data_IF_580885515834
#
_entry.id   IF_580885515834
#
_cell.length_a   1.000
_cell.length_b   1.000
_cell.length_c   1.000
_cell.angle_alpha   90.00
_cell.angle_beta   90.00
_cell.angle_gamma   90.00
#
_symmetry.space_group_name_H-M   'P 1'
#
loop_
_entity.id
_entity.type
_entity.pdbx_description
1 polymer ?
#
# COMPACT_ATOMS: atom_id res chain seq x y z
N UNK A 1 -23.67 26.11 -9.29
CA UNK A 1 -23.82 24.75 -9.12
C UNK A 1 -22.65 24.86 -8.18
N UNK A 2 -24.10 24.48 -7.37
CA UNK A 2 -22.90 23.88 -5.88
C UNK A 2 -21.81 22.65 -6.23
N UNK A 3 -20.66 23.48 -5.98
CA UNK A 3 -19.49 22.01 -6.26
C UNK A 3 -19.90 21.13 -4.96
N UNK A 4 -20.43 19.68 -5.51
CA UNK A 4 -20.36 18.75 -4.43
C UNK A 4 -19.02 18.28 -3.61
N UNK A 5 -19.68 18.15 -2.19
CA UNK A 5 -18.76 18.41 -0.77
C UNK A 5 -17.48 16.95 -1.33
N UNK A 6 -16.42 17.41 -0.62
CA UNK A 6 -15.51 16.36 -0.50
C UNK A 6 -16.20 14.63 -0.28
N UNK A 7 -16.85 15.02 1.07
CA UNK A 7 -17.60 13.77 1.68
C UNK A 7 -18.27 12.94 1.04
N UNK A 8 -19.32 13.78 0.12
CA UNK A 8 -20.16 13.57 -0.57
C UNK A 8 -19.86 11.93 -1.82
N UNK A 9 -18.44 13.24 -2.61
CA UNK A 9 -18.32 12.16 -3.78
C UNK A 9 -17.44 11.47 -3.17
N UNK A 10 -16.60 11.17 -2.01
CA UNK A 10 -15.90 10.14 -1.45
C UNK A 10 -16.96 8.81 -1.19
N UNK A 11 -17.90 8.80 -0.71
CA UNK A 11 -18.97 7.89 -0.12
C UNK A 11 -19.60 7.53 -1.56
N UNK A 12 -19.61 8.21 -2.59
CA UNK A 12 -20.50 7.93 -3.88
C UNK A 12 -19.17 6.99 -4.46
N UNK A 13 -17.92 6.68 -4.54
CA UNK A 13 -17.05 6.28 -4.87
C UNK A 13 -16.74 5.54 -4.29
N UNK A 14 -16.40 5.36 -2.82
CA UNK A 14 -16.58 4.44 -2.06
C UNK A 14 -17.74 2.86 -2.42
N UNK A 15 -19.00 3.45 -2.41
CA UNK A 15 -20.40 2.61 -2.14
C UNK A 15 -19.79 1.63 -4.13
N UNK A 16 -19.45 2.49 -4.84
CA UNK A 16 -19.09 1.70 -6.25
C UNK A 16 -17.93 0.97 -6.24
N UNK A 17 -17.06 0.99 -5.59
CA UNK A 17 -15.90 -0.03 -5.10
C UNK A 17 -16.20 -1.22 -4.67
N UNK A 18 -17.12 -1.26 -3.43
CA UNK A 18 -17.85 -1.93 -2.90
C UNK A 18 -18.66 -2.85 -3.57
N UNK A 19 -19.37 -2.36 -4.08
CA UNK A 19 -20.98 -2.63 -5.52
C UNK A 19 -19.68 -3.53 -6.13
N UNK A 20 -18.46 -3.34 -6.87
CA UNK A 20 -18.00 -4.22 -7.82
C UNK A 20 -17.29 -5.58 -7.04
N UNK A 21 -16.81 -5.63 -6.02
CA UNK A 21 -16.56 -6.69 -5.26
C UNK A 21 -17.06 -7.42 -4.41
N UNK A 22 -18.76 -7.01 -4.20
CA UNK A 22 -19.79 -7.88 -4.17
C UNK A 22 -20.20 -8.59 -5.06
N UNK A 23 -20.09 -8.43 -6.28
CA UNK A 23 -20.29 -8.96 -8.06
C UNK A 23 -18.92 -10.08 -8.50
N UNK A 24 -17.49 -9.72 -8.07
CA UNK A 24 -16.30 -10.28 -7.86
C UNK A 24 -16.41 -11.92 -7.48
N UNK A 25 -17.82 -12.70 -7.35
CA UNK A 25 -17.65 -14.02 -7.07
C UNK A 25 -17.54 -14.95 -8.18
N UNK A 26 -16.92 -14.24 -9.20
CA UNK A 26 -16.68 -15.10 -10.53
C UNK A 26 -15.34 -15.22 -11.06
N UNK A 27 -14.65 -16.13 -10.64
CA UNK A 27 -13.05 -16.81 -10.69
C UNK A 27 -12.72 -16.31 -12.49
N UNK A 28 -12.49 -15.17 -12.79
CA UNK A 28 -11.53 -14.76 -13.94
C UNK A 28 -10.28 -15.98 -14.61
N UNK A 29 -9.92 -16.69 -13.48
CA UNK A 29 -8.75 -17.15 -13.91
C UNK A 29 -9.20 -18.64 -14.55
N UNK A 30 -9.88 -19.14 -13.87
CA UNK A 30 -11.06 -20.15 -14.86
C UNK A 30 -11.69 -20.37 -15.89
N UNK A 31 -12.26 -19.15 -16.58
CA UNK A 31 -12.59 -18.68 -17.69
C UNK A 31 -11.33 -18.67 -18.67
N UNK A 32 -9.98 -18.02 -18.38
CA UNK A 32 -9.35 -17.88 -19.41
C UNK A 32 -8.42 -19.42 -19.49
N UNK A 33 -8.65 -20.15 -18.61
CA UNK A 33 -8.26 -21.79 -18.85
C UNK A 33 -8.69 -22.34 -19.43
N UNK A 34 -10.51 -22.31 -19.70
CA UNK A 34 -11.43 -22.79 -20.32
C UNK A 34 -11.56 -22.50 -21.72
N UNK A 35 -11.45 -20.92 -21.71
CA UNK A 35 -11.55 -20.68 -23.12
C UNK A 35 -9.90 -21.08 -24.18
N UNK A 36 -9.27 -20.97 -23.09
CA UNK A 36 -8.20 -21.94 -23.86
C UNK A 36 -8.27 -23.06 -24.46
N UNK A 37 -8.36 -24.07 -23.48
CA UNK A 37 -8.98 -25.42 -23.82
C UNK A 37 -9.96 -25.61 -24.85
N UNK A 38 -11.17 -25.00 -24.80
CA UNK A 38 -12.05 -25.14 -26.44
C UNK A 38 -11.59 -24.36 -27.14
N UNK A 39 -10.53 -24.23 -27.35
CA UNK A 39 -10.00 -23.30 -28.65
C UNK A 39 -8.91 -24.75 -29.14
N UNK A 40 -8.27 -25.35 -28.23
CA UNK A 40 -7.50 -26.65 -28.37
C UNK A 40 -8.06 -27.79 -28.62
N UNK A 41 -9.26 -27.24 -28.65
CA UNK A 41 -10.30 -28.73 -28.99
C UNK A 41 -11.10 -28.24 -30.62
N UNK A 42 -11.45 -26.81 -30.77
CA UNK A 42 -11.75 -26.78 -31.97
C UNK A 42 -11.35 -27.07 -32.55
N UNK A 43 -9.62 -26.34 -32.61
CA UNK A 43 -8.10 -26.60 -33.39
C UNK A 43 -7.52 -28.12 -33.79
N UNK A 44 -7.99 -29.37 -32.76
CA UNK A 44 -7.65 -30.80 -33.24
C UNK A 44 -8.69 -30.96 -34.29
N UNK A 45 -9.81 -30.10 -34.61
CA UNK A 45 -10.98 -30.85 -35.53
C UNK A 45 -12.63 -31.55 -35.22
N UNK A 46 -12.43 -30.98 -34.34
CA UNK A 46 -13.87 -31.91 -33.36
C UNK A 46 -14.97 -31.28 -34.72
N UNK A 47 -15.64 -32.27 -34.76
CA UNK A 47 -16.87 -31.73 -36.16
C UNK A 47 -18.35 -32.17 -35.70
N UNK A 48 -19.24 -31.97 -36.14
CA UNK A 48 -20.83 -32.05 -36.37
C UNK A 48 -21.53 -31.22 -34.83
N UNK A 49 -22.17 -32.14 -34.70
CA UNK A 49 -22.74 -31.38 -32.87
C UNK A 49 -21.69 -30.78 -31.57
N UNK A 50 -20.74 -31.59 -31.88
CA UNK A 50 -19.73 -31.39 -30.77
C UNK A 50 -19.20 -29.92 -31.03
N UNK A 51 -18.74 -29.80 -32.09
CA UNK A 51 -18.42 -28.08 -32.28
C UNK A 51 -19.13 -27.14 -32.73
N UNK A 52 -20.69 -27.53 -32.77
CA UNK A 52 -21.34 -26.42 -32.64
C UNK A 52 -21.58 -25.72 -31.15
N UNK A 53 -21.24 -27.08 -30.01
CA UNK A 53 -21.49 -27.07 -28.54
C UNK A 53 -20.41 -25.84 -28.38
N UNK A 54 -19.15 -26.58 -28.27
CA UNK A 54 -18.04 -25.59 -28.29
C UNK A 54 -17.86 -24.45 -28.77
N UNK A 55 -18.18 -24.15 -30.04
CA UNK A 55 -18.23 -22.64 -30.60
C UNK A 55 -19.66 -22.05 -29.78
N UNK A 56 -20.80 -22.39 -29.22
CA UNK A 56 -21.84 -21.98 -28.36
C UNK A 56 -20.92 -21.17 -26.89
N UNK A 57 -20.20 -22.48 -26.30
CA UNK A 57 -19.60 -22.20 -24.93
C UNK A 57 -18.76 -21.29 -25.17
N UNK A 58 -17.32 -21.27 -26.02
CA UNK A 58 -16.88 -20.32 -26.30
C UNK A 58 -17.48 -18.59 -26.62
N UNK A 59 -18.28 -19.05 -27.29
CA UNK A 59 -19.53 -17.55 -27.71
C UNK A 59 -19.63 -17.19 -25.85
N UNK A 60 -19.93 -17.64 -25.36
CA UNK A 60 -20.97 -17.45 -23.67
C UNK A 60 -19.50 -17.08 -22.98
N UNK A 61 -18.54 -17.69 -22.89
CA UNK A 61 -17.29 -17.43 -21.71
C UNK A 61 -16.48 -16.29 -22.68
N UNK A 62 -16.48 -15.57 -23.63
CA UNK A 62 -16.00 -14.73 -24.21
C UNK A 62 -16.90 -13.52 -23.51
N UNK A 63 -18.20 -13.48 -24.25
CA UNK A 63 -18.52 -12.76 -23.60
C UNK A 63 -19.11 -12.43 -21.76
N UNK A 64 -18.96 -13.50 -21.40
CA UNK A 64 -18.74 -13.63 -19.96
C UNK A 64 -17.06 -12.60 -19.76
N UNK A 65 -15.96 -13.35 -20.18
CA UNK A 65 -14.91 -12.09 -19.99
C UNK A 65 -14.52 -10.81 -20.18
N UNK A 66 -15.11 -10.88 -21.41
CA UNK A 66 -14.92 -9.04 -21.77
C UNK A 66 -16.27 -8.64 -20.97
N UNK A 67 -17.42 -9.10 -20.49
CA UNK A 67 -17.88 -8.36 -19.18
C UNK A 67 -17.20 -8.11 -18.06
N UNK A 68 -16.44 -9.37 -17.54
CA UNK A 68 -15.90 -9.16 -16.16
C UNK A 68 -13.93 -8.01 -16.96
N UNK A 69 -13.86 -7.70 -17.65
CA UNK A 69 -12.90 -7.13 -17.71
C UNK A 69 -12.99 -5.36 -18.23
N UNK A 70 -14.28 -5.50 -18.92
CA UNK A 70 -14.86 -4.15 -18.64
C UNK A 70 -15.24 -3.41 -17.05
N UNK A 71 -15.83 -4.46 -16.31
CA UNK A 71 -16.09 -4.06 -14.45
C UNK A 71 -14.59 -3.99 -13.91
N UNK A 72 -13.44 -4.69 -14.24
CA UNK A 72 -12.35 -4.75 -13.61
C UNK A 72 -11.65 -3.49 -14.44
N UNK A 73 -11.80 -2.64 -15.00
CA UNK A 73 -11.03 -1.63 -15.40
C UNK A 73 -12.14 -0.31 -15.27
N UNK A 74 -13.60 -0.80 -15.18
CA UNK A 74 -14.39 0.54 -14.19
C UNK A 74 -13.99 0.22 -12.35
N UNK A 75 -13.42 -0.60 -12.14
CA UNK A 75 -13.03 -0.62 -10.48
C UNK A 75 -11.70 -0.06 -10.80
N UNK A 76 -10.54 -0.39 -11.96
CA UNK A 76 -9.37 0.77 -11.69
C UNK A 76 -9.88 1.86 -12.37
N UNK A 77 -10.82 2.31 -12.34
CA UNK A 77 -11.02 3.78 -12.69
C UNK A 77 -11.89 4.46 -11.36
N UNK A 78 -12.59 3.97 -10.84
CA UNK A 78 -13.47 4.40 -9.56
C UNK A 78 -12.00 3.88 -8.09
N UNK A 79 -11.25 3.21 -8.39
CA UNK A 79 -10.16 2.96 -7.41
C UNK A 79 -9.06 4.66 -7.55
N UNK A 80 -8.77 4.50 -8.55
CA UNK A 80 -8.17 5.84 -9.10
C UNK A 80 -8.81 7.29 -8.75
N UNK A 81 -9.93 7.19 -9.09
CA UNK A 81 -10.72 8.20 -8.59
C UNK A 81 -11.10 8.42 -6.96
N UNK A 82 -11.01 7.64 -6.75
CA UNK A 82 -10.89 7.48 -4.53
C UNK A 82 -9.66 8.17 -4.47
N UNK A 83 -8.29 7.79 -4.99
CA UNK A 83 -7.38 7.81 -4.52
C UNK A 83 -6.67 9.17 -4.96
N UNK A 84 -7.26 9.98 -6.53
CA UNK A 84 -7.21 11.32 -6.29
C UNK A 84 -7.76 12.60 -5.66
N UNK A 85 -9.17 11.91 -5.04
CA UNK A 85 -10.07 12.75 -3.72
C UNK A 85 -8.93 12.70 -2.51
N UNK A 86 -8.89 11.38 -2.51
CA UNK A 86 -7.74 11.20 -0.53
C UNK A 86 -6.21 11.79 -0.87
N UNK A 87 -6.31 11.58 -2.11
CA UNK A 87 -4.53 12.94 -2.33
C UNK A 87 -5.18 14.20 -2.15
N UNK A 88 -5.62 14.80 -2.16
CA UNK A 88 -6.52 16.28 -1.54
C UNK A 88 -7.57 16.16 -0.38
N UNK A 89 -7.37 15.09 0.64
CA UNK A 89 -8.40 14.93 1.85
C UNK A 89 -8.33 15.65 2.67
N UNK A 90 -9.49 16.29 2.65
CA UNK A 90 -9.92 17.51 3.22
C UNK A 90 -11.62 17.39 3.52
N UNK A 91 -11.39 16.05 4.37
CA UNK A 91 -12.71 16.26 4.66
C UNK A 91 -13.69 17.51 5.72
N UNK A 92 -14.62 17.77 5.34
CA UNK A 92 -15.75 19.10 5.60
C UNK A 92 -15.87 18.48 7.41
N UNK A 93 -15.44 19.57 7.99
CA UNK A 93 -15.43 19.13 9.42
C UNK A 93 -16.15 20.66 10.47
N UNK A 94 -16.56 20.72 11.27
CA UNK A 94 -17.54 21.65 11.86
C UNK A 94 -16.38 22.17 13.37
N UNK A 95 -16.92 22.79 13.80
CA UNK A 95 -16.15 23.42 15.02
C UNK A 95 -16.05 22.39 15.98
N UNK A 96 -14.48 22.44 16.54
CA UNK A 96 -13.57 20.98 17.37
C UNK A 96 -15.16 21.00 18.59
N UNK A 97 -15.43 19.56 19.68
CA UNK A 97 -16.24 19.52 20.37
C UNK A 97 -15.36 18.30 21.61
N UNK A 98 -14.96 19.22 22.58
CA UNK A 98 -14.28 18.37 23.27
C UNK A 98 -13.03 17.81 22.54
N UNK A 99 -12.84 16.18 22.73
CA UNK A 99 -12.19 15.82 21.92
C UNK A 99 -12.17 15.44 20.57
N UNK A 100 -13.27 15.76 20.03
CA UNK A 100 -13.64 15.35 18.44
C UNK A 100 -13.82 16.45 17.75
N UNK A 101 -13.49 16.09 16.63
CA UNK A 101 -13.74 17.14 15.26
C UNK A 101 -14.81 16.62 14.86
N UNK A 102 -16.20 17.18 15.03
CA UNK A 102 -17.06 16.31 13.89
C UNK A 102 -17.39 16.77 12.27
N UNK A 103 -17.53 15.55 11.64
CA UNK A 103 -17.80 16.26 10.35
C UNK A 103 -18.90 17.26 9.97
N UNK A 104 -18.55 17.81 9.27
CA UNK A 104 -19.71 19.35 8.97
C UNK A 104 -21.13 19.00 8.91
N UNK A 105 -22.15 19.34 9.53
CA UNK A 105 -23.89 19.22 9.54
C UNK A 105 -24.70 19.35 8.42
N UNK A 106 -23.82 20.46 7.51
CA UNK A 106 -24.61 20.94 6.26
C UNK A 106 -24.32 19.91 5.31
N UNK A 107 -23.19 18.97 5.38
CA UNK A 107 -22.49 17.55 4.54
C UNK A 107 -23.14 16.33 5.42
N UNK A 108 -22.69 15.66 4.43
CA UNK A 108 -22.91 13.86 4.84
C UNK A 108 -21.35 13.49 5.59
N UNK A 109 -21.64 12.88 6.41
CA UNK A 109 -20.41 12.57 7.11
C UNK A 109 -19.80 11.36 6.19
N UNK A 110 -18.12 11.18 6.36
CA UNK A 110 -17.81 9.82 5.80
C UNK A 110 -18.26 8.77 6.03
N UNK A 111 -18.65 7.37 4.96
CA UNK A 111 -18.86 6.58 5.36
C UNK A 111 -18.24 6.13 5.65
N UNK A 112 -18.35 4.60 6.54
CA UNK A 112 -17.40 3.64 6.59
C UNK A 112 -16.87 2.91 5.33
N UNK A 113 -18.06 2.91 4.59
CA UNK A 113 -17.65 1.92 2.76
C UNK A 113 -16.32 2.88 3.19
N UNK A 114 -16.45 4.69 3.02
CA UNK A 114 -14.65 5.19 2.53
C UNK A 114 -13.72 4.72 3.35
N UNK A 115 -13.71 4.15 4.82
CA UNK A 115 -12.61 3.54 5.47
C UNK A 115 -11.89 2.59 4.99
N UNK A 116 -13.14 1.59 4.55
CA UNK A 116 -13.41 0.40 4.31
C UNK A 116 -12.46 0.04 3.14
N UNK A 117 -13.15 0.99 2.17
CA UNK A 117 -12.09 1.33 0.89
C UNK A 117 -11.09 1.37 0.43
N UNK A 118 -10.54 2.92 1.09
CA UNK A 118 -9.24 2.95 1.00
C UNK A 118 -7.98 2.42 1.84
N UNK A 119 -8.61 2.27 3.30
CA UNK A 119 -7.69 0.74 3.81
C UNK A 119 -7.26 -0.70 3.19
N UNK A 120 -8.24 -0.82 2.11
CA UNK A 120 -8.41 -1.92 1.13
C UNK A 120 -7.26 -1.55 0.25
N UNK A 121 -7.67 -0.47 -0.43
CA UNK A 121 -6.14 -0.09 -1.36
C UNK A 121 -5.13 -0.01 -0.78
N UNK A 122 -4.89 0.64 0.49
CA UNK A 122 -3.51 0.82 1.03
C UNK A 122 -2.95 -0.44 1.50
N UNK A 123 -3.89 -1.28 2.09
CA UNK A 123 -3.26 -2.05 2.97
C UNK A 123 -3.86 -3.74 2.78
N UNK A 124 -4.75 -3.75 1.99
CA UNK A 124 -5.36 -5.19 1.72
C UNK A 124 -5.96 -5.62 3.04
N UNK A 125 -6.02 -4.76 3.93
CA UNK A 125 -7.18 -4.73 5.26
C UNK A 125 -8.12 -4.21 5.67
N UNK A 126 -9.55 -4.23 4.78
CA UNK A 126 -10.48 -3.42 4.82
C UNK A 126 -10.65 -2.96 6.49
N UNK A 127 -11.14 -1.80 6.76
CA UNK A 127 -10.85 -1.59 8.13
C UNK A 127 -11.98 -0.47 8.30
N UNK A 128 -12.96 0.14 8.69
CA UNK A 128 -13.82 1.00 9.10
C UNK A 128 -13.57 2.47 9.53
N UNK A 129 -12.53 2.44 10.03
CA UNK A 129 -11.58 3.53 10.20
C UNK A 129 -10.17 3.43 10.17
N UNK A 130 -9.66 4.71 10.27
CA UNK A 130 -8.17 4.43 10.14
C UNK A 130 -7.64 5.43 11.81
N UNK A 131 -6.75 4.66 12.04
CA UNK A 131 -6.44 4.49 13.61
C UNK A 131 -4.60 4.84 13.50
N UNK A 132 -4.45 6.02 14.13
CA UNK A 132 -2.98 6.62 14.06
C UNK A 132 -2.61 6.61 16.04
N UNK A 133 -1.49 6.74 16.33
CA UNK A 133 -0.94 6.73 17.71
C UNK A 133 -1.77 8.49 18.68
N UNK A 134 -2.20 8.99 18.05
CA UNK A 134 -2.17 10.24 18.47
C UNK A 134 -3.73 10.60 18.46
N UNK A 135 -4.68 9.85 17.54
CA UNK A 135 -6.17 10.40 16.95
C UNK A 135 -6.61 9.47 16.24
N UNK A 136 -7.95 9.19 15.73
CA UNK A 136 -8.65 8.48 14.66
C UNK A 136 -9.55 9.02 14.05
N UNK A 137 -9.46 8.72 12.43
CA UNK A 137 -10.39 9.27 11.65
C UNK A 137 -11.65 7.91 11.54
N UNK A 138 -12.82 8.39 11.92
CA UNK A 138 -13.84 7.14 11.48
C UNK A 138 -15.43 8.13 11.36
N UNK A 139 -16.19 7.33 10.97
CA UNK A 139 -17.80 8.06 10.61
C UNK A 139 -18.34 8.93 11.92
N UNK A 140 -17.98 8.65 13.06
CA UNK A 140 -18.16 10.37 14.18
C UNK A 140 -17.18 11.24 13.81
N UNK A 141 -16.33 11.45 13.47
CA UNK A 141 -16.09 12.05 13.28
C UNK A 141 -14.21 11.55 12.94
N UNK A 142 -13.09 12.73 13.47
CA UNK A 142 -11.68 12.76 13.80
C UNK A 142 -12.00 12.85 15.56
N UNK A 143 -11.08 11.61 16.24
CA UNK A 143 -11.03 11.30 17.26
C UNK A 143 -9.92 12.05 17.98
N UNK A 144 -9.45 12.47 18.70
CA UNK A 144 -8.11 12.64 19.26
C UNK A 144 -8.12 12.22 20.55
N UNK A 145 -6.98 11.00 21.19
CA UNK A 145 -6.49 10.03 21.75
C UNK A 145 -5.91 10.55 22.62
N UNK A 146 -5.01 11.88 22.28
CA UNK A 146 -4.11 12.69 23.33
C UNK A 146 -4.88 13.49 24.20
N UNK A 147 -4.54 14.19 25.33
CA UNK A 147 -5.04 15.33 25.71
C UNK A 147 -4.31 16.60 25.23
N UNK A 148 -5.00 16.85 24.56
CA UNK A 148 -4.80 18.60 23.63
C UNK A 148 -5.32 19.41 24.76
N UNK A 149 -3.92 20.83 25.00
CA UNK A 149 -3.51 21.62 25.47
C UNK A 149 -4.18 23.19 25.30
N UNK A 150 -4.70 22.91 23.59
CA UNK A 150 -4.70 24.15 22.56
C UNK A 150 -5.34 23.71 21.46
N UNK A 151 -6.52 24.23 20.49
CA UNK A 151 -6.57 23.90 19.26
C UNK A 151 -5.24 24.16 18.64
N UNK A 152 -4.10 24.96 18.37
CA UNK A 152 -2.78 24.75 17.83
C UNK A 152 -2.61 23.59 17.83
N UNK A 153 -2.37 22.71 19.13
CA UNK A 153 -2.21 21.42 19.14
C UNK A 153 -2.94 20.18 18.57
N UNK A 154 -4.25 20.63 18.77
CA UNK A 154 -5.33 19.46 17.86
C UNK A 154 -5.20 19.61 16.06
N UNK A 155 -5.08 21.23 16.04
CA UNK A 155 -4.73 20.77 14.60
C UNK A 155 -3.50 20.63 14.08
N UNK A 156 -2.13 20.58 14.78
CA UNK A 156 -1.35 20.19 14.55
C UNK A 156 -1.07 18.29 14.67
N UNK A 157 -2.20 17.78 15.21
CA UNK A 157 -2.08 15.99 14.94
C UNK A 157 -3.03 16.05 14.03
N UNK A 158 -4.29 16.83 13.85
CA UNK A 158 -4.90 16.48 12.58
C UNK A 158 -4.26 16.75 11.34
N UNK A 159 -3.56 17.53 10.94
CA UNK A 159 -2.64 17.95 9.86
C UNK A 159 -1.75 16.26 9.60
N UNK A 160 -1.25 16.30 10.72
CA UNK A 160 -0.35 15.06 10.35
C UNK A 160 -0.85 14.26 10.01
N UNK A 161 -2.14 13.44 10.90
CA UNK A 161 -3.25 12.87 10.48
C UNK A 161 -3.33 12.48 8.89
N UNK A 162 -3.67 13.59 8.52
CA UNK A 162 -4.21 13.64 7.03
C UNK A 162 -3.24 13.73 6.05
N UNK A 163 -1.86 14.44 6.42
CA UNK A 163 -0.72 14.10 5.49
C UNK A 163 -0.21 12.49 5.09
N UNK A 164 -0.38 12.02 6.14
CA UNK A 164 -0.30 10.71 5.81
C UNK A 164 -1.49 9.81 4.40
N UNK A 165 -2.51 10.47 5.13
CA UNK A 165 -3.38 9.50 4.22
C UNK A 165 -2.95 10.12 2.80
N UNK A 166 -2.99 11.57 2.44
CA UNK A 166 -2.65 12.19 1.06
C UNK A 166 -1.30 11.59 0.96
N UNK A 167 -0.27 11.18 1.26
CA UNK A 167 1.28 10.92 0.79
C UNK A 167 0.91 9.73 0.58
N UNK A 168 0.15 8.78 1.39
CA UNK A 168 -0.45 7.15 1.46
C UNK A 168 -1.05 7.00 -0.30
N UNK A 169 -1.83 8.05 -0.78
CA UNK A 169 -2.98 7.99 -1.76
C UNK A 169 -2.11 8.58 -3.14
N UNK A 170 -1.12 9.61 -2.85
CA UNK A 170 -0.34 9.74 -3.93
C UNK A 170 0.61 8.88 -4.07
N UNK A 171 1.32 8.08 -3.57
CA UNK A 171 2.17 6.87 -3.57
C UNK A 171 1.39 5.92 -4.60
N UNK A 172 0.37 5.24 -4.46
CA UNK A 172 -0.20 4.50 -4.90
C UNK A 172 -1.20 5.11 -6.10
N UNK A 173 -1.17 6.21 -6.48
CA UNK A 173 -1.11 7.09 -7.79
C UNK A 173 -0.18 7.26 -8.74
N UNK A 174 1.57 6.50 -8.12
CA UNK A 174 2.64 6.82 -8.68
C UNK A 174 2.92 8.30 -8.85
N UNK A 175 2.27 9.45 -8.19
CA UNK A 175 2.74 10.66 -8.07
C UNK A 175 4.20 10.89 -7.33
N UNK A 176 4.67 11.63 -7.53
CA UNK A 176 5.60 12.58 -6.26
C UNK A 176 5.34 12.76 -5.20
N UNK A 177 5.47 11.78 -4.03
CA UNK A 177 5.27 11.96 -2.92
C UNK A 177 6.35 11.99 -1.83
N UNK A 178 5.87 12.05 -0.43
CA UNK A 178 7.27 12.21 0.57
C UNK A 178 7.64 10.72 1.19
N UNK A 179 6.89 10.12 0.81
CA UNK A 179 7.04 8.56 1.45
C UNK A 179 7.80 7.83 0.34
N UNK A 180 8.22 8.20 -0.94
CA UNK A 180 9.29 7.42 -1.40
C UNK A 180 10.40 8.33 -1.59
N UNK A 181 10.38 9.63 -1.53
CA UNK A 181 11.78 10.36 -0.93
C UNK A 181 12.39 10.23 0.45
N UNK A 182 11.31 9.93 1.16
CA UNK A 182 11.48 9.66 2.89
C UNK A 182 12.67 7.98 2.44
N UNK A 183 11.82 7.24 1.82
CA UNK A 183 11.95 5.88 1.77
C UNK A 183 13.69 5.92 1.16
N UNK A 184 14.22 6.50 -0.14
CA UNK A 184 15.25 6.43 -0.96
C UNK A 184 16.45 7.60 0.15
N UNK A 185 16.20 8.45 1.16
CA UNK A 185 16.76 9.16 1.76
C UNK A 185 17.35 8.10 3.09
N UNK A 186 16.60 7.35 4.00
CA UNK A 186 16.53 6.27 4.88
C UNK A 186 17.65 4.85 4.22
N UNK A 187 17.48 4.55 3.22
CA UNK A 187 18.11 4.11 2.43
C UNK A 187 19.32 3.88 2.06
N UNK A 188 19.82 5.20 1.77
CA UNK A 188 20.83 5.62 1.37
C UNK A 188 21.73 5.54 2.47
N UNK A 189 21.67 5.35 4.07
CA UNK A 189 22.06 5.93 5.19
C UNK A 189 21.69 4.29 5.95
N UNK A 190 22.44 3.58 5.81
CA UNK A 190 22.82 1.93 6.49
C UNK A 190 22.79 1.80 7.75
N UNK A 191 22.78 2.62 8.67
CA UNK A 191 22.94 2.52 10.33
C UNK A 191 21.74 3.48 10.38
N UNK A 192 20.92 4.16 10.01
CA UNK A 192 19.40 5.17 9.96
C UNK A 192 18.69 3.73 9.58
N UNK A 193 18.99 2.98 8.33
CA UNK A 193 18.06 2.01 7.67
C UNK A 193 17.81 0.67 8.80
N UNK A 194 18.41 0.18 9.58
CA UNK A 194 19.09 -0.37 10.31
C UNK A 194 18.19 -0.17 11.60
N UNK A 195 18.41 0.86 12.15
CA UNK A 195 18.04 1.52 13.49
C UNK A 195 15.97 1.59 12.82
N UNK A 196 15.86 2.24 11.97
CA UNK A 196 14.79 2.47 11.50
C UNK A 196 13.72 0.97 11.34
N UNK A 197 14.32 0.22 10.66
CA UNK A 197 13.44 -1.24 11.22
C UNK A 197 13.24 -1.52 12.65
N UNK A 198 14.27 -1.91 13.38
CA UNK A 198 14.07 -1.42 14.85
C UNK A 198 13.01 -0.86 15.24
N UNK A 199 12.90 0.08 15.39
CA UNK A 199 11.90 0.88 15.70
C UNK A 199 11.03 0.81 15.21
N UNK A 200 10.37 0.33 13.56
CA UNK A 200 9.67 -0.01 13.19
C UNK A 200 9.09 -1.39 14.27
N UNK A 201 9.45 -2.29 15.01
CA UNK A 201 9.35 -3.66 15.64
C UNK A 201 8.99 -2.94 16.89
N UNK A 202 9.93 -2.36 17.65
CA UNK A 202 9.70 -1.72 19.06
C UNK A 202 9.18 -0.55 19.27
N UNK A 203 8.59 0.16 18.36
CA UNK A 203 8.13 1.63 18.39
C UNK A 203 9.09 2.70 18.75
N UNK A 204 9.65 2.02 20.19
CA UNK A 204 10.30 3.14 21.09
C UNK A 204 11.54 3.02 21.77
N UNK A 205 12.50 3.13 21.96
CA UNK A 205 13.69 2.78 21.88
C UNK A 205 14.53 3.99 22.26
N UNK A 206 15.55 3.86 23.48
CA UNK A 206 16.70 4.76 23.63
C UNK A 206 17.58 4.26 22.62
N UNK A 207 18.85 5.54 22.36
CA UNK A 207 19.85 5.06 21.41
C UNK A 207 20.85 3.81 22.14
N UNK A 208 20.84 3.74 23.43
CA UNK A 208 21.51 2.60 24.02
C UNK A 208 20.94 1.31 23.55
N UNK A 209 19.69 1.29 23.59
CA UNK A 209 18.59 0.50 23.21
C UNK A 209 18.86 -0.41 22.09
N UNK A 210 18.73 0.90 21.01
CA UNK A 210 19.04 0.41 19.79
C UNK A 210 20.29 -0.23 19.20
N UNK A 211 21.95 0.71 20.06
CA UNK A 211 22.85 -0.36 20.07
C UNK A 211 23.01 -1.89 20.50
N UNK A 212 22.20 -1.81 21.51
CA UNK A 212 22.20 -3.29 21.63
C UNK A 212 21.58 -4.58 21.11
N UNK A 213 20.87 -3.96 20.74
CA UNK A 213 19.63 -4.63 19.51
C UNK A 213 20.63 -4.97 18.10
N UNK A 214 21.33 -4.01 17.87
CA UNK A 214 22.19 -3.76 16.59
C UNK A 214 23.35 -5.00 16.93
N UNK A 215 23.91 -4.65 18.28
CA UNK A 215 25.25 -6.13 19.12
C UNK A 215 24.68 -7.46 18.99
N UNK A 216 23.25 -7.93 18.82
CA UNK A 216 22.87 -8.73 19.41
C UNK A 216 22.86 -9.41 17.48
N UNK A 217 22.28 -8.60 16.71
CA UNK A 217 21.56 -8.75 15.51
C UNK A 217 22.78 -9.40 14.33
N UNK A 218 24.11 -8.17 14.23
CA UNK A 218 25.08 -8.10 13.52
C UNK A 218 26.55 -8.60 14.75
N UNK A 219 27.03 -9.14 15.50
CA UNK A 219 28.29 -9.64 15.75
C UNK A 219 29.30 -9.54 15.17
N UNK A 220 29.39 -10.19 13.94
CA UNK A 220 30.38 -9.94 12.72
C UNK A 220 30.60 -9.26 12.04
N UNK A 221 29.82 -8.02 11.72
CA UNK A 221 29.53 -6.87 10.94
C UNK A 221 30.69 -5.57 12.23
N UNK A 222 29.74 -5.82 12.80
CA UNK A 222 29.93 -4.56 14.03
C UNK A 222 31.56 -4.80 14.71
N UNK A 223 32.05 -6.26 14.57
CA UNK A 223 33.36 -6.78 14.81
C UNK A 223 34.58 -6.06 14.10
N UNK A 224 34.30 -5.50 12.90
CA UNK A 224 34.86 -5.28 11.36
C UNK A 224 35.16 -3.65 11.53
N UNK A 225 34.30 -3.00 12.45
CA UNK A 225 33.47 -1.21 12.08
C UNK A 225 33.18 -0.81 13.51
N UNK A 226 33.75 -1.25 14.79
CA UNK A 226 33.14 -1.35 16.13
C UNK A 226 33.64 0.32 16.81
N UNK A 227 34.67 0.61 16.20
CA UNK A 227 35.17 1.54 16.82
C UNK A 227 34.03 3.18 16.08
N UNK A 228 33.33 3.12 15.16
CA UNK A 228 32.94 4.23 14.37
C UNK A 228 31.45 3.88 14.17
N UNK A 229 30.89 2.75 13.97
CA UNK A 229 29.35 2.02 14.01
C UNK A 229 28.28 3.30 14.89
N UNK A 230 28.79 2.84 16.50
CA UNK A 230 28.02 3.66 17.36
C UNK A 230 27.54 5.17 17.08
N UNK A 231 28.75 6.32 16.71
CA UNK A 231 29.07 7.36 16.62
C UNK A 231 27.89 7.45 14.97
N UNK A 232 28.11 7.04 14.08
CA UNK A 232 27.55 6.95 12.76
C UNK A 232 26.00 6.52 12.88
N UNK A 233 25.34 5.63 13.53
CA UNK A 233 24.60 5.17 13.93
C UNK A 233 23.71 6.80 14.61
N UNK A 234 24.50 7.15 15.50
CA UNK A 234 24.04 8.52 16.45
C UNK A 234 23.59 9.08 15.40
N UNK A 235 25.02 9.81 14.57
CA UNK A 235 24.76 10.69 13.50
C UNK A 235 23.24 11.32 12.67
N UNK A 236 23.34 9.62 12.01
CA UNK A 236 22.47 9.55 10.82
C UNK A 236 21.43 9.35 11.52
N UNK A 237 20.75 8.78 12.76
CA UNK A 237 19.53 9.23 13.37
C UNK A 237 18.91 10.46 13.74
N UNK A 238 19.99 11.21 14.15
CA UNK A 238 19.85 12.62 14.42
C UNK A 238 19.56 13.06 13.23
N UNK A 239 19.79 13.52 12.25
CA UNK A 239 20.26 13.58 10.55
C UNK A 239 18.78 13.25 10.04
N UNK A 240 18.32 12.11 10.31
CA UNK A 240 17.13 12.26 9.80
C UNK A 240 16.19 12.80 10.63
N UNK A 241 16.10 12.93 12.00
CA UNK A 241 15.36 14.09 12.40
C UNK A 241 15.08 15.49 12.05
N UNK A 242 16.34 15.79 11.59
CA UNK A 242 16.31 17.10 11.54
C UNK A 242 15.90 17.42 9.80
N UNK A 243 16.47 16.51 9.29
CA UNK A 243 15.42 15.94 7.77
C UNK A 243 13.95 16.51 7.58
N UNK A 244 13.44 16.60 6.60
CA UNK A 244 11.78 16.97 6.47
C UNK A 244 11.28 15.34 6.38
N UNK A 245 11.97 14.66 6.88
CA UNK A 245 10.90 13.05 6.49
C UNK A 245 10.54 12.88 8.06
N UNK A 246 9.45 12.83 8.01
CA UNK A 246 9.14 12.92 9.36
C UNK A 246 9.03 10.86 9.96
N UNK A 247 9.65 10.72 9.92
CA UNK A 247 9.89 8.89 10.22
C UNK A 247 9.89 8.67 11.45
N UNK A 248 10.92 9.05 11.94
CA UNK A 248 11.03 9.14 13.35
C UNK A 248 11.25 10.60 14.29
N UNK A 249 10.60 10.35 15.17
CA UNK A 249 10.83 11.57 16.23
C UNK A 249 11.30 11.39 17.56
N UNK A 250 12.20 12.69 18.44
CA UNK A 250 12.26 12.46 19.66
C UNK A 250 11.05 12.82 20.68
N UNK A 251 11.13 11.52 21.54
CA UNK A 251 10.10 12.15 23.26
C UNK A 251 11.05 11.50 23.83
N UNK A 252 11.31 12.71 24.78
CA UNK A 252 12.53 12.45 25.46
C UNK A 252 14.05 12.00 24.93
N UNK A 253 13.72 10.85 26.10
CA UNK A 253 15.46 10.53 25.47
C UNK A 253 15.34 9.02 24.54
N UNK A 254 14.02 9.17 24.10
CA UNK A 254 13.71 8.41 23.11
C UNK A 254 13.43 8.56 21.51
N UNK A 255 14.10 7.53 20.39
CA UNK A 255 13.87 7.80 19.06
C UNK A 255 12.01 6.81 19.03
N UNK A 256 11.17 7.53 18.18
CA UNK A 256 9.81 6.97 18.55
C UNK A 256 9.30 6.85 17.03
N UNK A 257 8.81 5.56 16.17
CA UNK A 257 8.68 5.90 15.24
C UNK A 257 7.20 6.44 15.28
N UNK A 258 7.17 7.22 13.74
CA UNK A 258 6.03 8.01 13.78
C UNK A 258 4.62 6.74 12.65
N UNK A 259 3.68 7.24 12.53
CA UNK A 259 2.51 7.29 11.78
C UNK A 259 2.74 7.01 10.34
N UNK A 260 3.37 8.01 9.83
CA UNK A 260 3.90 8.04 8.64
C UNK A 260 5.06 7.23 8.37
N UNK A 261 6.35 7.10 8.89
CA UNK A 261 7.32 5.94 9.14
C UNK A 261 6.93 4.97 9.28
N UNK A 262 5.57 4.42 9.80
CA UNK A 262 5.28 2.99 9.99
C UNK A 262 4.44 2.61 8.62
N UNK A 263 3.66 3.77 8.31
CA UNK A 263 2.77 3.58 6.87
C UNK A 263 3.91 3.64 5.79
N UNK A 264 4.70 4.32 5.72
CA UNK A 264 5.90 4.48 4.49
C UNK A 264 6.33 2.47 4.78
N UNK A 265 7.15 2.74 5.94
CA UNK A 265 7.51 1.49 5.85
C UNK A 265 6.53 -0.18 5.01
N UNK A 266 5.58 -0.19 5.48
CA UNK A 266 4.21 -1.13 5.15
C UNK A 266 4.55 -0.91 4.09
N UNK A 267 4.19 -0.23 3.22
CA UNK A 267 4.00 0.20 1.78
C UNK A 267 5.10 0.20 0.54
N UNK A 268 6.18 0.51 1.34
CA UNK A 268 7.27 0.52 0.43
C UNK A 268 8.39 -0.80 0.63
N UNK A 269 8.11 -1.22 1.89
CA UNK A 269 8.57 -2.97 1.98
C UNK A 269 8.28 -3.67 1.21
N UNK A 270 6.70 -3.89 0.75
CA UNK A 270 5.72 -4.50 0.00
C UNK A 270 6.63 -4.53 -1.17
N UNK A 271 6.55 -3.41 -2.02
CA UNK A 271 6.78 -3.41 -3.11
C UNK A 271 8.34 -3.91 -3.67
N UNK A 272 9.50 -3.71 -2.26
CA UNK A 272 10.39 -4.41 -2.34
C UNK A 272 10.51 -5.94 -2.35
N UNK A 273 9.54 -6.03 -1.66
CA UNK A 273 9.48 -7.58 -1.49
C UNK A 273 8.79 -8.57 -3.14
N UNK A 274 8.26 -8.01 -3.27
CA UNK A 274 7.24 -8.33 -5.08
C UNK A 274 8.70 -8.18 -6.37
N UNK A 275 9.03 -6.71 -6.13
CA UNK A 275 10.17 -6.62 -7.01
C UNK A 275 11.36 -8.01 -7.23
N UNK A 276 11.92 -8.44 -5.76
CA UNK A 276 12.80 -8.87 -5.41
C UNK A 276 12.42 -10.23 -6.18
N UNK A 277 11.15 -10.88 -5.61
CA UNK A 277 10.98 -11.83 -5.93
C UNK A 277 10.44 -11.99 -7.52
N UNK A 278 9.98 -10.95 -8.46
CA UNK A 278 9.75 -10.91 -9.56
C UNK A 278 11.24 -11.13 -10.19
N UNK A 279 12.58 -10.58 -9.50
CA UNK A 279 13.33 -10.32 -10.15
C UNK A 279 14.20 -12.02 -9.81
N UNK A 280 14.09 -13.16 -8.96
CA UNK A 280 14.21 -14.04 -9.18
C UNK A 280 13.58 -14.88 -9.67
N UNK A 281 12.57 -14.81 -9.92
CA UNK A 281 11.38 -15.45 -11.27
C UNK A 281 11.90 -15.13 -12.32
N UNK A 282 12.41 -13.96 -12.46
CA UNK A 282 12.98 -13.57 -14.00
C UNK A 282 14.24 -14.42 -14.11
N UNK A 283 14.73 -13.95 -13.50
CA UNK A 283 16.38 -15.08 -13.46
C UNK A 283 16.09 -16.52 -13.39
N UNK A 284 15.15 -17.35 -12.86
CA UNK A 284 15.14 -18.81 -13.06
C UNK A 284 14.38 -19.31 -14.42
N UNK A 285 13.33 -18.77 -15.00
CA UNK A 285 13.09 -18.31 -16.28
C UNK A 285 14.25 -18.47 -16.90
N UNK A 286 15.24 -17.61 -17.18
CA UNK A 286 16.38 -16.99 -18.10
C UNK A 286 17.14 -18.14 -18.05
N UNK A 287 17.32 -18.86 -16.79
CA UNK A 287 18.10 -20.44 -16.88
C UNK A 287 17.35 -21.63 -16.83
N UNK A 288 16.06 -21.80 -17.42
CA UNK A 288 15.54 -22.76 -17.45
C UNK A 288 15.32 -22.57 -19.26
N UNK A 289 14.90 -21.09 -19.91
CA UNK A 289 14.97 -21.18 -20.71
C UNK A 289 16.73 -21.81 -21.59
N UNK A 290 17.70 -21.18 -21.15
CA UNK A 290 19.17 -21.70 -21.25
C UNK A 290 18.66 -23.02 -21.14
N UNK A 291 19.09 -23.73 -20.51
CA UNK A 291 19.02 -25.26 -20.61
C UNK A 291 17.91 -25.61 -21.50
N UNK A 292 16.89 -25.80 -21.49
CA UNK A 292 16.05 -25.91 -22.77
C UNK A 292 16.90 -25.52 -23.78
N UNK A 293 17.24 -24.54 -24.12
CA UNK A 293 18.23 -24.03 -25.78
C UNK A 293 19.54 -25.01 -25.84
N UNK A 294 20.29 -25.21 -24.74
CA UNK A 294 21.48 -26.25 -24.83
C UNK A 294 20.66 -27.71 -25.06
N UNK A 295 19.61 -28.02 -24.32
CA UNK A 295 19.09 -29.74 -25.05
C UNK A 295 18.31 -29.63 -26.23
N UNK A 296 18.34 -29.11 -26.32
CA UNK A 296 17.94 -28.70 -28.19
C UNK A 296 18.96 -28.77 -28.88
N UNK A 297 19.79 -27.83 -28.83
CA UNK A 297 21.38 -28.12 -29.34
C UNK A 297 22.36 -29.40 -29.56
N UNK A 298 21.88 -30.35 -28.48
CA UNK A 298 22.49 -31.71 -27.79
C UNK A 298 21.86 -32.42 -28.74
N UNK A 299 20.33 -32.38 -29.03
CA UNK A 299 19.45 -32.97 -30.10
C UNK A 299 19.77 -32.65 -31.41
N UNK A 300 19.83 -31.83 -32.03
CA UNK A 300 20.57 -31.87 -33.20
C UNK A 300 21.75 -31.76 -33.56
N UNK A 301 22.94 -32.36 -32.64
CA UNK A 301 23.95 -32.97 -33.07
C UNK A 301 24.13 -34.64 -32.92
N UNK A 302 22.89 -35.37 -32.10
CA UNK A 302 22.59 -36.45 -32.53
C UNK A 302 21.83 -37.28 -33.56
N UNK A 303 21.72 -36.15 -34.57
CA UNK A 303 21.02 -36.97 -35.89
C UNK A 303 21.86 -36.15 -37.28
#
# INVERSE_FOLDING_TARGET
MYETSFNEKANLYAEKYWLFWNRKGVNLSNIDEQLREIEELLNRGVSGKLRLQLEGEYRKLQAMKEKMDRAVSEVDEIKRELLELTANFAPDLDLRKDNVFPYDSEHEPLSESYFRAITDIFFKEPSPYIDFSEGRISPEGIILKVPVSSDFEAFRIMNNMFMVIQEAAKKHLGLENLMDKCWEQIRSREYAFIAFNILVEYRSLTLEEIQRICDIQDREYKKLVSQTYNEQLRRELEELIRDKCPVIKKDGNNYVITDFGLWMWRMCSAEEEERTRAEEDRGEQVVIKNLLKRAFELRKKKR
#
